data_IF_160035611696
#
_entry.id   IF_160035611696
#
_cell.length_a   1.000
_cell.length_b   1.000
_cell.length_c   1.000
_cell.angle_alpha   90.00
_cell.angle_beta   90.00
_cell.angle_gamma   90.00
#
_symmetry.space_group_name_H-M   'P 1'
#
loop_
_entity.id
_entity.type
_entity.pdbx_description
1 polymer ?
#
# COMPACT_ATOMS: atom_id res chain seq x y z
N UNK A 1 11.30 10.26 -30.39
CA UNK A 1 10.94 11.69 -30.53
C UNK A 1 11.41 11.95 -28.96
N UNK A 2 12.71 13.20 -29.62
CA UNK A 2 12.87 13.72 -28.26
C UNK A 2 12.14 13.74 -26.64
N UNK A 3 12.14 13.64 -25.56
CA UNK A 3 11.64 13.81 -24.50
C UNK A 3 10.94 15.28 -24.41
N UNK A 4 9.95 15.37 -24.27
CA UNK A 4 9.69 17.09 -23.40
C UNK A 4 10.42 17.91 -22.22
N UNK A 5 10.92 18.85 -22.15
CA UNK A 5 11.62 18.94 -21.58
C UNK A 5 10.69 19.32 -19.90
N UNK A 6 10.97 18.93 -19.20
CA UNK A 6 9.96 20.12 -17.94
C UNK A 6 10.66 20.75 -17.42
N UNK A 7 9.97 21.83 -17.97
CA UNK A 7 10.22 23.14 -17.41
C UNK A 7 9.89 23.60 -15.79
N UNK A 8 11.29 23.46 -15.23
CA UNK A 8 11.35 23.88 -13.78
C UNK A 8 11.02 25.36 -13.83
N UNK A 9 10.53 25.48 -13.72
CA UNK A 9 9.80 26.21 -13.33
C UNK A 9 10.66 27.09 -11.31
N UNK A 10 11.44 28.66 -11.79
CA UNK A 10 12.58 28.71 -11.02
C UNK A 10 12.75 29.18 -9.80
N UNK A 11 11.86 29.34 -8.82
CA UNK A 11 11.06 30.23 -8.10
C UNK A 11 10.42 29.97 -6.49
N UNK A 12 10.36 28.36 -6.80
CA UNK A 12 10.04 27.64 -5.80
C UNK A 12 11.45 27.56 -4.55
N UNK A 13 11.62 28.09 -3.52
CA UNK A 13 12.43 27.66 -2.47
C UNK A 13 12.17 26.05 -2.09
N UNK A 14 13.81 25.71 -2.36
CA UNK A 14 13.95 24.32 -2.53
C UNK A 14 14.09 23.56 -0.99
N UNK A 15 13.12 23.79 -0.77
CA UNK A 15 13.14 23.11 0.91
C UNK A 15 12.39 21.66 0.85
N UNK A 16 13.21 20.89 1.27
CA UNK A 16 13.04 19.04 0.99
C UNK A 16 11.66 19.07 2.06
N UNK A 17 10.87 18.47 0.93
CA UNK A 17 9.46 18.32 1.49
C UNK A 17 9.45 17.14 2.94
N UNK A 18 8.88 17.23 3.50
CA UNK A 18 8.31 16.86 4.69
C UNK A 18 8.28 15.00 4.18
N UNK A 19 7.12 14.88 3.01
CA UNK A 19 6.73 13.61 2.83
C UNK A 19 7.44 13.67 1.34
N UNK A 20 7.63 12.65 0.77
CA UNK A 20 7.29 12.09 -0.91
C UNK A 20 6.70 10.54 -1.27
N UNK A 21 5.50 11.10 -1.49
CA UNK A 21 4.36 10.13 -1.82
C UNK A 21 4.53 9.46 -3.20
N UNK A 22 5.14 8.07 -3.16
CA UNK A 22 5.18 7.24 -4.01
C UNK A 22 3.88 6.46 -4.47
N UNK A 23 3.96 6.44 -6.11
CA UNK A 23 2.74 5.54 -6.53
C UNK A 23 3.32 4.85 -7.66
N UNK A 24 2.94 3.23 -7.40
CA UNK A 24 3.43 2.83 -8.80
C UNK A 24 2.17 2.89 -9.84
N UNK A 25 2.43 2.97 -11.40
CA UNK A 25 1.46 2.90 -12.24
C UNK A 25 1.63 1.70 -13.17
N UNK A 26 0.50 1.29 -13.70
CA UNK A 26 0.81 0.24 -15.06
C UNK A 26 -0.57 -0.37 -15.37
N UNK A 27 -1.09 0.28 -16.24
CA UNK A 27 -1.87 0.70 -16.86
C UNK A 27 -3.17 0.96 -16.11
N UNK A 28 -2.98 1.68 -15.61
CA UNK A 28 -4.02 2.41 -14.83
C UNK A 28 -4.29 3.56 -14.35
N UNK A 29 -4.10 4.62 -15.53
CA UNK A 29 -4.45 5.61 -15.29
C UNK A 29 -5.41 6.39 -14.68
N UNK A 30 -6.17 5.66 -15.15
CA UNK A 30 -7.53 6.20 -14.86
C UNK A 30 -8.18 6.09 -13.52
N UNK A 31 -7.53 5.05 -12.73
CA UNK A 31 -7.57 5.17 -11.29
C UNK A 31 -6.58 6.44 -10.47
N UNK A 32 -5.08 6.38 -11.15
CA UNK A 32 -4.53 7.09 -10.07
C UNK A 32 -5.11 8.71 -10.21
N UNK A 33 -6.00 9.86 -11.14
CA UNK A 33 -6.55 10.42 -11.12
C UNK A 33 -7.41 10.76 -10.45
N UNK A 34 -7.96 10.02 -9.49
CA UNK A 34 -8.73 10.14 -8.28
C UNK A 34 -7.75 9.61 -7.12
N UNK A 35 -6.60 9.23 -6.98
CA UNK A 35 -5.63 9.09 -6.14
C UNK A 35 -5.17 10.79 -6.14
N UNK A 36 -4.66 11.30 -7.43
CA UNK A 36 -4.31 12.69 -7.16
C UNK A 36 -5.64 14.07 -6.83
N UNK A 37 -6.74 13.85 -7.12
CA UNK A 37 -7.33 14.39 -6.71
C UNK A 37 -7.70 14.42 -5.18
N UNK A 38 -7.32 13.00 -4.50
CA UNK A 38 -7.51 13.35 -2.85
C UNK A 38 -6.39 13.49 -2.13
N UNK A 39 -5.38 13.74 -2.89
CA UNK A 39 -3.82 14.60 -2.76
C UNK A 39 -3.67 15.95 -2.68
N UNK A 40 -4.78 16.49 -3.71
CA UNK A 40 -4.95 17.77 -3.84
C UNK A 40 -6.06 18.73 -2.53
N UNK A 41 -6.50 17.61 -2.11
CA UNK A 41 -7.35 18.04 -0.56
C UNK A 41 -6.41 17.75 0.47
N UNK A 42 -5.37 17.62 0.88
CA UNK A 42 -3.91 17.86 1.62
C UNK A 42 -4.00 18.78 2.20
N UNK A 43 -5.03 20.21 2.12
CA UNK A 43 -4.58 21.69 2.35
C UNK A 43 -4.00 22.04 3.39
N UNK A 44 -4.04 21.32 4.55
CA UNK A 44 -3.67 21.67 5.77
C UNK A 44 -2.98 21.14 6.04
N UNK A 45 -1.90 20.33 5.48
CA UNK A 45 -1.19 19.25 5.60
C UNK A 45 0.42 19.56 5.71
N UNK A 46 1.51 19.00 6.17
CA UNK A 46 2.89 19.13 5.60
C UNK A 46 3.37 19.26 3.99
N UNK A 47 4.69 19.88 3.90
CA UNK A 47 4.74 19.89 2.66
C UNK A 47 4.72 18.71 1.82
N UNK A 48 4.46 18.68 0.66
CA UNK A 48 5.03 17.27 0.28
C UNK A 48 5.25 17.11 -1.43
N UNK A 49 5.75 16.44 -2.07
CA UNK A 49 6.12 15.87 -3.59
C UNK A 49 5.41 14.77 -3.64
N UNK A 50 4.91 14.75 -5.37
CA UNK A 50 4.53 13.50 -5.46
C UNK A 50 5.60 12.34 -6.57
N UNK A 51 5.81 11.38 -6.64
CA UNK A 51 6.49 10.69 -7.25
C UNK A 51 5.64 9.39 -8.29
N UNK A 52 5.25 9.63 -9.31
CA UNK A 52 4.44 8.80 -10.38
C UNK A 52 5.52 7.94 -10.68
N UNK A 53 5.44 6.70 -10.62
CA UNK A 53 6.50 5.79 -11.36
C UNK A 53 5.43 4.83 -12.45
N UNK A 54 5.74 5.17 -13.51
CA UNK A 54 4.91 4.50 -14.82
C UNK A 54 6.35 3.23 -14.82
N UNK A 55 5.47 2.19 -14.83
CA UNK A 55 6.38 1.00 -14.76
C UNK A 55 6.21 0.15 -16.12
N UNK A 56 6.16 0.76 -17.04
CA UNK A 56 6.17 0.50 -18.67
C UNK A 56 4.62 0.28 -18.98
N UNK A 57 3.49 1.02 -18.65
CA UNK A 57 2.10 1.20 -19.20
C UNK A 57 2.42 1.35 -20.98
N UNK A 58 1.45 0.94 -21.23
CA UNK A 58 0.96 0.46 -22.72
C UNK A 58 0.80 2.44 -23.31
N UNK A 59 -0.14 3.13 -22.62
CA UNK A 59 0.02 4.16 -23.05
C UNK A 59 0.84 5.33 -22.28
N UNK A 60 1.25 6.64 -22.45
CA UNK A 60 2.04 7.49 -22.01
C UNK A 60 1.16 8.13 -20.61
N UNK A 61 1.52 8.56 -19.75
CA UNK A 61 0.88 9.17 -18.66
C UNK A 61 0.16 10.43 -19.67
N UNK A 62 -1.73 10.69 -19.00
CA UNK A 62 -2.31 11.79 -19.57
C UNK A 62 -1.72 13.00 -19.14
N UNK A 63 -1.95 13.74 -20.31
CA UNK A 63 -2.22 15.53 -20.11
C UNK A 63 -2.54 15.27 -18.46
N UNK A 64 -3.73 15.25 -18.40
CA UNK A 64 -4.42 15.35 -16.98
C UNK A 64 -3.70 15.51 -16.00
N UNK A 65 -2.32 14.33 -15.89
CA UNK A 65 -1.64 14.11 -15.20
C UNK A 65 -0.85 15.92 -14.80
N UNK A 66 -0.56 16.51 -15.48
CA UNK A 66 0.50 17.46 -15.79
C UNK A 66 -0.30 18.97 -14.57
N UNK A 67 -2.08 18.62 -15.23
CA UNK A 67 -2.43 19.30 -14.33
C UNK A 67 -1.96 19.68 -13.20
N UNK A 68 -2.06 18.64 -12.44
CA UNK A 68 -2.02 18.47 -10.90
C UNK A 68 -0.68 19.00 -10.63
N UNK A 69 0.26 19.13 -11.39
CA UNK A 69 1.78 19.84 -10.93
C UNK A 69 1.77 21.30 -10.93
N UNK A 70 0.53 21.75 -11.16
CA UNK A 70 0.36 23.64 -10.78
C UNK A 70 -0.24 23.28 -9.14
N UNK A 71 -0.54 22.33 -8.90
CA UNK A 71 -1.68 22.28 -7.36
C UNK A 71 -0.24 21.93 -6.67
N UNK A 72 0.75 20.94 -6.74
CA UNK A 72 1.58 20.29 -5.44
C UNK A 72 2.66 19.92 -6.88
N UNK A 73 4.05 19.45 -6.28
CA UNK A 73 5.08 18.97 -6.95
C UNK A 73 4.90 17.73 -7.29
N UNK A 74 4.55 17.05 -8.92
CA UNK A 74 4.52 16.07 -9.23
C UNK A 74 5.92 15.66 -10.38
N UNK A 75 6.22 14.43 -10.18
CA UNK A 75 7.83 13.70 -10.89
C UNK A 75 7.23 12.45 -11.49
N UNK A 76 6.74 12.05 -13.49
CA UNK A 76 6.50 11.61 -13.30
C UNK A 76 8.03 11.09 -13.94
N UNK A 77 8.20 9.32 -13.97
CA UNK A 77 9.33 8.93 -13.80
C UNK A 77 8.72 7.67 -14.69
N UNK A 78 8.98 6.87 -16.45
CA UNK A 78 8.93 5.76 -16.78
C UNK A 78 10.13 4.97 -16.66
N UNK A 79 9.49 3.91 -16.50
CA UNK A 79 10.77 2.39 -16.63
C UNK A 79 10.16 1.58 -17.62
N UNK A 80 10.98 0.79 -18.01
CA UNK A 80 10.56 -0.57 -18.38
C UNK A 80 9.80 -1.80 -17.43
N UNK A 81 8.37 -2.55 -18.06
CA UNK A 81 7.93 -3.39 -17.25
C UNK A 81 8.60 -3.91 -16.22
N UNK A 82 8.74 -4.03 -14.82
CA UNK A 82 9.44 -4.50 -14.08
C UNK A 82 9.51 -4.83 -12.92
N UNK A 83 7.82 -4.45 -12.38
CA UNK A 83 7.24 -5.25 -11.23
C UNK A 83 7.31 -3.94 -10.35
N UNK A 84 6.31 -3.97 -9.09
CA UNK A 84 6.15 -3.42 -7.92
C UNK A 84 7.12 -3.23 -7.40
N UNK A 85 7.96 -3.75 -7.03
CA UNK A 85 9.05 -3.50 -5.90
C UNK A 85 9.97 -2.77 -6.37
N UNK A 86 10.84 -3.14 -7.77
CA UNK A 86 11.47 -2.22 -8.93
C UNK A 86 10.87 -0.66 -9.08
N UNK A 87 9.53 -0.57 -9.19
CA UNK A 87 8.66 0.58 -9.79
C UNK A 87 8.82 1.37 -8.10
N UNK A 88 8.52 0.63 -6.98
CA UNK A 88 8.77 1.38 -5.99
C UNK A 88 9.95 2.37 -5.57
N UNK A 89 11.59 0.88 -5.47
CA UNK A 89 12.69 1.48 -5.11
C UNK A 89 13.17 2.88 -6.53
N UNK A 90 12.49 2.81 -7.49
CA UNK A 90 12.59 3.97 -8.68
C UNK A 90 12.47 4.88 -8.11
N UNK A 91 10.76 5.12 -7.24
CA UNK A 91 9.86 6.13 -6.52
C UNK A 91 10.81 6.64 -5.48
N UNK A 92 11.59 5.51 -4.57
CA UNK A 92 12.44 6.29 -3.63
C UNK A 92 13.52 7.01 -3.73
N UNK A 93 14.77 6.68 -4.78
CA UNK A 93 15.88 6.92 -5.55
C UNK A 93 15.22 8.19 -6.16
N UNK A 94 14.00 8.61 -6.92
CA UNK A 94 13.49 9.71 -7.65
C UNK A 94 13.30 10.68 -6.51
N UNK A 95 13.04 10.53 -5.56
CA UNK A 95 11.87 11.42 -4.13
C UNK A 95 13.31 12.00 -3.74
N UNK A 96 12.60 13.16 -2.80
CA UNK A 96 13.72 13.75 -1.73
C UNK A 96 13.23 13.97 -0.24
N UNK A 97 12.10 13.57 -0.28
CA UNK A 97 11.54 14.24 0.96
C UNK A 97 11.93 13.73 2.31
N UNK A 98 12.09 13.68 3.17
CA UNK A 98 12.24 12.89 4.62
C UNK A 98 11.53 11.72 5.42
N UNK A 99 10.08 11.84 4.95
CA UNK A 99 9.57 10.64 4.70
C UNK A 99 9.06 10.19 3.75
N UNK A 100 9.09 8.83 3.78
CA UNK A 100 8.24 8.02 1.73
C UNK A 100 7.18 7.49 2.64
N UNK A 101 6.36 7.80 2.02
CA UNK A 101 4.94 7.33 2.21
C UNK A 101 4.23 6.44 0.40
N UNK A 102 3.95 4.99 0.95
CA UNK A 102 3.26 3.90 -0.29
C UNK A 102 1.60 4.58 -0.07
N UNK A 103 1.49 4.52 -1.64
CA UNK A 103 0.18 4.53 -1.81
C UNK A 103 -0.20 3.59 -2.97
N UNK A 104 -0.99 2.94 -3.55
CA UNK A 104 -1.39 2.64 -4.75
C UNK A 104 -2.41 3.88 -5.36
N UNK A 105 -2.51 3.41 -6.69
CA UNK A 105 -3.22 4.12 -8.07
C UNK A 105 -4.53 3.70 -7.76
N UNK A 106 -5.38 3.00 -7.41
CA UNK A 106 -6.68 2.88 -6.84
C UNK A 106 -6.93 3.50 -5.11
N UNK A 107 -6.06 4.27 -4.74
CA UNK A 107 -6.23 4.30 -3.74
C UNK A 107 -6.84 6.13 -3.07
N UNK A 108 -6.93 6.31 -2.39
CA UNK A 108 -7.58 7.76 -1.87
C UNK A 108 -7.25 8.13 -0.34
N UNK A 109 -6.85 9.19 -0.42
CA UNK A 109 -6.13 9.58 1.13
C UNK A 109 -7.41 10.61 1.46
N UNK A 110 -7.69 10.01 2.47
CA UNK A 110 -8.82 11.17 3.22
C UNK A 110 -8.21 12.47 3.77
N UNK A 111 -9.18 13.58 3.25
CA UNK A 111 -8.69 15.11 4.27
C UNK A 111 -7.77 14.82 5.35
N UNK A 112 -6.76 15.28 5.52
CA UNK A 112 -6.21 15.52 6.90
C UNK A 112 -5.21 14.16 7.01
N UNK A 113 -5.26 13.45 6.36
CA UNK A 113 -4.69 12.29 5.76
C UNK A 113 -3.01 12.54 6.61
N UNK A 114 -3.15 12.92 5.51
CA UNK A 114 -0.98 13.63 5.45
C UNK A 114 -0.28 14.84 6.92
N UNK A 115 -1.55 15.32 7.75
CA UNK A 115 -1.67 16.18 9.12
C UNK A 115 -1.52 15.05 9.86
N UNK A 116 -2.56 14.28 10.07
CA UNK A 116 -2.66 13.05 11.20
C UNK A 116 -0.98 12.43 11.15
N UNK A 117 -0.59 11.96 10.19
CA UNK A 117 0.81 11.07 10.08
C UNK A 117 1.72 11.66 10.20
N UNK A 118 1.49 12.91 9.73
CA UNK A 118 3.18 13.74 10.40
C UNK A 118 2.95 14.33 11.91
N UNK A 119 1.87 14.58 12.45
CA UNK A 119 1.34 14.61 13.91
C UNK A 119 1.97 12.88 14.53
N UNK A 120 1.68 12.24 14.13
CA UNK A 120 1.86 10.96 15.10
C UNK A 120 3.72 11.00 14.73
N UNK A 121 4.18 11.03 13.38
CA UNK A 121 5.80 11.08 13.38
C UNK A 121 6.39 11.91 14.19
N UNK A 122 5.31 12.91 14.35
CA UNK A 122 6.25 13.91 15.63
C UNK A 122 6.30 14.04 16.55
N UNK A 123 5.37 12.88 17.75
CA UNK A 123 4.96 12.50 18.63
C UNK A 123 5.79 11.17 18.80
N UNK A 124 6.55 10.62 17.87
CA UNK A 124 6.88 9.74 18.16
C UNK A 124 8.47 9.17 17.39
N UNK A 125 8.78 10.22 17.82
CA UNK A 125 10.12 10.40 17.22
C UNK A 125 11.33 9.20 16.87
N UNK A 126 11.14 8.02 18.21
CA UNK A 126 12.37 7.17 17.74
C UNK A 126 11.68 5.75 16.96
N UNK A 127 10.28 6.21 16.45
CA UNK A 127 9.79 5.27 15.20
C UNK A 127 10.05 5.31 14.48
N UNK A 128 10.20 4.08 13.18
CA UNK A 128 10.42 4.62 11.95
C UNK A 128 9.98 4.33 10.87
N UNK A 129 8.97 3.34 11.07
CA UNK A 129 7.64 2.95 10.13
C UNK A 129 6.27 3.14 10.82
N UNK A 130 5.06 3.38 9.79
CA UNK A 130 4.11 3.69 9.92
C UNK A 130 3.16 3.10 8.96
N UNK A 131 1.95 1.88 9.81
CA UNK A 131 0.94 1.96 8.69
C UNK A 131 -0.37 2.81 8.79
N UNK A 132 -1.02 3.03 8.06
CA UNK A 132 -1.93 4.11 7.65
C UNK A 132 -2.85 3.15 7.97
N UNK A 133 -4.44 3.64 8.15
CA UNK A 133 -5.67 2.40 8.48
C UNK A 133 -6.19 3.27 6.81
N UNK A 134 -6.45 1.25 6.42
CA UNK A 134 -6.56 1.10 5.26
C UNK A 134 -8.23 1.09 5.51
N UNK A 135 -9.00 1.31 4.99
CA UNK A 135 -10.50 0.81 4.76
C UNK A 135 -10.90 0.78 2.74
N UNK A 136 -12.12 -0.20 2.86
CA UNK A 136 -12.82 -0.41 1.65
C UNK A 136 -13.55 0.98 1.35
N UNK A 137 -13.65 0.34 -0.10
CA UNK A 137 -14.93 1.49 -0.39
C UNK A 137 -16.45 0.94 -0.90
N UNK A 138 -17.03 1.33 0.30
CA UNK A 138 -18.34 0.13 0.29
C UNK A 138 -19.58 0.56 -0.71
N UNK A 139 -19.48 0.95 -1.68
CA UNK A 139 -20.08 1.34 -2.30
C UNK A 139 -20.82 0.03 -3.05
N UNK A 140 -20.10 -1.27 -3.66
CA UNK A 140 -19.77 -2.10 -4.13
C UNK A 140 -20.18 -3.45 -3.08
N UNK A 141 -20.28 -4.39 -3.27
CA UNK A 141 -20.43 -6.14 -2.94
C UNK A 141 -18.49 -6.56 -2.51
N UNK A 142 -17.99 -5.72 -3.54
CA UNK A 142 -16.38 -6.21 -3.70
C UNK A 142 -15.49 -5.03 -2.32
N UNK A 143 -16.11 -4.08 -2.64
CA UNK A 143 -15.43 -2.91 -1.74
C UNK A 143 -15.91 -2.94 0.21
N UNK A 144 -17.31 -3.66 -0.20
CA UNK A 144 -18.15 -3.83 1.18
C UNK A 144 -16.87 -5.02 2.21
N UNK A 145 -16.52 -6.14 1.06
CA UNK A 145 -16.07 -7.56 1.28
C UNK A 145 -14.54 -6.86 2.12
N UNK A 146 -13.93 -6.10 1.12
CA UNK A 146 -12.58 -5.66 1.61
C UNK A 146 -12.54 -4.95 2.57
N UNK A 147 -13.72 -3.76 2.80
CA UNK A 147 -13.99 -3.06 3.97
C UNK A 147 -14.03 -4.20 5.78
N UNK A 148 -14.46 -4.79 5.42
CA UNK A 148 -14.93 -6.29 6.14
C UNK A 148 -13.50 -6.65 6.40
N UNK A 149 -13.00 -7.09 5.70
CA UNK A 149 -11.67 -7.90 5.77
C UNK A 149 -10.49 -7.07 6.45
N UNK A 150 -10.36 -5.93 5.84
CA UNK A 150 -8.98 -4.78 6.70
C UNK A 150 -9.46 -4.28 7.86
N UNK A 151 -11.14 -3.86 8.47
CA UNK A 151 -11.44 -3.79 9.79
C UNK A 151 -10.86 -5.26 10.47
N UNK A 152 -11.14 -6.36 10.53
CA UNK A 152 -10.83 -7.42 10.95
C UNK A 152 -9.23 -7.57 11.35
N UNK A 153 -8.63 -7.27 10.16
CA UNK A 153 -7.31 -7.45 10.22
C UNK A 153 -6.55 -6.92 10.73
N UNK A 154 -7.11 -5.42 10.72
CA UNK A 154 -5.94 -4.67 11.26
C UNK A 154 -6.39 -4.41 13.22
N UNK A 155 -8.19 -4.67 13.37
CA UNK A 155 -8.14 -5.00 14.68
C UNK A 155 -7.22 -6.20 15.28
N UNK A 156 -7.20 -7.45 14.72
CA UNK A 156 -6.58 -8.64 15.47
C UNK A 156 -5.16 -8.24 15.61
N UNK A 157 -4.35 -7.85 14.21
CA UNK A 157 -3.04 -7.40 14.48
C UNK A 157 -2.35 -6.19 14.89
N UNK A 158 -3.16 -5.58 15.80
CA UNK A 158 -3.09 -4.21 16.73
C UNK A 158 -2.40 -4.94 17.83
N UNK A 159 -1.50 -4.76 18.05
CA UNK A 159 -0.60 -4.75 19.53
C UNK A 159 -1.29 -3.94 20.77
N UNK A 160 -1.38 -3.89 22.02
CA UNK A 160 -1.78 -2.93 23.03
C UNK A 160 -0.34 -1.57 22.88
N UNK A 161 0.59 -1.74 22.41
CA UNK A 161 1.55 -0.96 22.68
C UNK A 161 1.78 0.08 21.22
N UNK A 162 0.58 -0.15 20.54
CA UNK A 162 0.50 0.44 19.08
C UNK A 162 1.00 0.20 17.88
N UNK A 163 2.02 -0.79 18.01
CA UNK A 163 2.30 -1.65 16.75
C UNK A 163 1.50 -2.35 16.73
N UNK A 164 1.43 -2.91 14.56
CA UNK A 164 0.81 -3.67 13.99
C UNK A 164 1.79 -4.63 13.42
N UNK A 165 1.37 -5.66 13.66
CA UNK A 165 1.78 -6.98 13.11
C UNK A 165 0.95 -7.22 11.68
N UNK A 166 0.98 -6.29 10.84
CA UNK A 166 0.16 -6.26 9.12
C UNK A 166 0.98 -4.79 8.64
N UNK A 167 1.05 -4.96 7.67
CA UNK A 167 1.76 -4.55 6.60
C UNK A 167 1.47 -4.17 5.32
N UNK A 168 0.64 -3.50 4.75
CA UNK A 168 0.40 -2.73 3.01
C UNK A 168 0.47 -1.40 2.80
N UNK A 169 1.50 -2.10 2.02
CA UNK A 169 1.94 -0.60 0.82
C UNK A 169 0.99 0.07 0.32
N UNK A 170 -0.59 -0.01 0.12
CA UNK A 170 -1.42 0.63 -0.18
C UNK A 170 -1.58 1.87 0.93
N UNK A 171 -1.18 1.98 2.22
CA UNK A 171 -0.73 2.74 2.95
C UNK A 171 -0.20 2.52 4.02
N UNK A 172 1.30 3.05 3.17
CA UNK A 172 3.15 2.39 4.67
C UNK A 172 3.73 4.06 4.29
N UNK A 173 3.91 4.22 5.28
CA UNK A 173 5.34 4.98 6.08
C UNK A 173 5.72 4.94 6.44
N UNK A 174 7.98 5.27 6.06
CA UNK A 174 8.69 4.87 6.66
C UNK A 174 9.96 6.10 6.48
N UNK A 175 10.49 6.32 7.48
CA UNK A 175 11.75 7.46 7.52
C UNK A 175 12.81 7.28 6.45
N UNK A 176 13.14 8.45 5.49
CA UNK A 176 14.04 8.00 4.32
C UNK A 176 15.55 6.93 5.15
N UNK A 177 15.80 7.73 6.25
CA UNK A 177 16.99 7.18 6.93
C UNK A 177 17.00 5.68 7.44
N UNK A 178 15.85 4.93 7.08
CA UNK A 178 15.52 3.71 6.91
C UNK A 178 15.72 3.00 5.86
N UNK A 179 16.22 3.30 4.84
CA UNK A 179 16.16 2.91 3.07
C UNK A 179 18.04 2.74 3.13
N UNK A 180 18.26 1.97 2.70
CA UNK A 180 19.24 1.27 1.74
C UNK A 180 20.24 2.67 1.48
N UNK A 181 21.56 2.70 1.05
CA UNK A 181 22.31 4.03 0.62
C UNK A 181 21.83 3.80 -1.04
N UNK A 182 21.48 2.47 -1.74
CA UNK A 182 21.71 2.18 -2.97
C UNK A 182 20.11 2.35 -3.11
N UNK A 183 18.86 2.81 -2.39
CA UNK A 183 18.05 3.47 -2.16
C UNK A 183 16.94 2.12 -2.77
N UNK A 184 17.27 0.67 -2.25
CA UNK A 184 16.58 -0.14 -1.73
C UNK A 184 15.58 -0.78 -0.63
N UNK A 185 14.41 -0.46 -0.36
CA UNK A 185 13.56 -1.15 0.32
C UNK A 185 12.66 -2.08 0.31
N UNK A 186 12.03 -2.63 -0.78
CA UNK A 186 11.69 -3.73 -1.24
C UNK A 186 12.38 -4.47 -2.21
N UNK A 187 12.39 -6.01 -1.74
CA UNK A 187 13.39 -6.79 -2.58
C UNK A 187 12.88 -7.31 -4.25
N UNK A 188 14.15 -6.52 -4.89
CA UNK A 188 13.67 -6.66 -6.47
C UNK A 188 12.81 -8.05 -6.99
N UNK A 189 13.34 -9.39 -6.58
CA UNK A 189 12.75 -10.49 -6.99
C UNK A 189 11.28 -10.58 -6.70
N UNK A 190 10.92 -9.46 -5.76
CA UNK A 190 9.19 -10.20 -5.90
C UNK A 190 8.26 -9.43 -6.18
N UNK A 191 8.47 -10.11 -7.26
CA UNK A 191 6.94 -9.90 -8.48
C UNK A 191 5.68 -9.35 -7.69
N UNK A 192 5.27 -10.07 -6.41
CA UNK A 192 4.07 -9.68 -5.67
C UNK A 192 4.61 -10.23 -3.99
N UNK A 193 3.44 -10.16 -2.95
CA UNK A 193 3.89 -9.95 -1.58
C UNK A 193 5.25 -9.08 -1.13
N UNK A 194 5.81 -8.23 -1.98
CA UNK A 194 7.08 -7.44 -1.53
C UNK A 194 6.36 -6.70 -0.07
N UNK A 195 5.27 -6.22 -0.21
CA UNK A 195 4.62 -6.45 1.62
C UNK A 195 4.94 -6.85 2.85
N UNK A 196 5.02 -8.21 2.52
CA UNK A 196 4.95 -9.48 3.36
C UNK A 196 6.82 -9.40 3.31
N UNK A 197 7.14 -9.27 2.66
CA UNK A 197 8.66 -9.36 2.53
C UNK A 197 9.62 -8.60 3.19
N UNK A 198 8.65 -7.10 2.96
CA UNK A 198 9.10 -5.85 3.98
C UNK A 198 8.81 -6.33 5.71
N UNK A 199 7.59 -6.83 5.70
CA UNK A 199 7.41 -6.82 6.99
C UNK A 199 8.22 -8.07 7.79
N UNK A 200 8.32 -9.08 7.21
CA UNK A 200 9.44 -9.84 7.48
C UNK A 200 10.78 -9.42 7.98
N UNK A 201 11.29 -8.44 7.33
CA UNK A 201 12.63 -7.73 7.07
C UNK A 201 12.35 -7.01 8.44
N UNK A 202 11.06 -6.16 8.64
CA UNK A 202 11.25 -5.02 9.75
C UNK A 202 11.31 -5.89 11.30
N UNK A 203 9.97 -7.14 11.23
CA UNK A 203 10.39 -7.84 12.52
C UNK A 203 11.52 -8.61 12.60
N UNK A 204 12.34 -8.84 11.24
CA UNK A 204 13.99 -9.21 12.39
C UNK A 204 14.57 -8.56 12.73
N UNK A 205 14.09 -6.79 12.24
CA UNK A 205 15.10 -5.65 13.22
C UNK A 205 14.04 -5.17 14.54
N UNK A 206 13.13 -6.06 14.84
CA UNK A 206 12.33 -5.18 15.72
C UNK A 206 11.46 -4.28 15.24
N UNK A 207 11.52 -3.98 14.19
CA UNK A 207 10.46 -2.57 13.77
C UNK A 207 9.75 -2.68 13.25
N UNK A 208 8.45 -3.30 14.09
CA UNK A 208 7.06 -3.24 13.90
C UNK A 208 6.45 -2.06 13.46
N UNK A 209 5.67 -1.85 12.25
CA UNK A 209 5.08 -0.46 12.13
C UNK A 209 4.29 0.16 13.16
N UNK A 210 3.90 1.23 13.19
CA UNK A 210 3.08 2.34 14.40
C UNK A 210 2.19 1.94 13.52
N UNK A 211 0.92 1.92 14.22
CA UNK A 211 -0.59 2.07 13.69
C UNK A 211 -1.64 3.41 13.61
N UNK A 212 -1.11 4.25 12.58
CA UNK A 212 -2.17 5.33 12.76
C UNK A 212 -3.52 5.45 12.14
N UNK A 213 -4.30 5.12 13.14
CA UNK A 213 -5.70 5.18 13.06
C UNK A 213 -6.66 6.41 12.38
N UNK A 214 -6.01 7.47 12.21
CA UNK A 214 -6.22 8.68 12.26
C UNK A 214 -5.88 9.05 10.84
N UNK A 215 -4.72 8.49 10.15
CA UNK A 215 -4.42 8.64 8.78
C UNK A 215 -4.98 7.97 7.81
N UNK A 216 -5.89 8.02 7.65
CA UNK A 216 -6.81 7.13 6.73
C UNK A 216 -6.59 7.06 5.48
N UNK A 217 -6.61 5.70 4.54
CA UNK A 217 -6.20 5.68 3.01
C UNK A 217 -7.97 5.04 2.74
N UNK A 218 -8.33 4.80 1.83
CA UNK A 218 -8.97 4.14 1.19
C UNK A 218 -8.95 3.50 -0.16
N UNK A 219 -8.83 2.18 -0.25
CA UNK A 219 -8.78 1.51 -1.15
C UNK A 219 -10.32 1.31 -2.31
N UNK A 220 -10.20 1.51 -3.82
CA UNK A 220 -10.98 1.39 -4.75
C UNK A 220 -10.75 0.62 -5.72
N UNK A 221 -11.34 -0.81 -5.12
CA UNK A 221 -11.01 -1.87 -6.15
C UNK A 221 -12.04 -1.76 -7.20
N UNK A 222 -11.41 -1.49 -8.30
CA UNK A 222 -12.04 -1.13 -10.15
C UNK A 222 -11.82 -3.13 -10.34
N UNK A 223 -12.36 -4.13 -9.52
CA UNK A 223 -12.28 -5.07 -10.18
C UNK A 223 -13.76 -5.99 -10.28
N UNK A 224 -14.32 -6.54 -11.07
CA UNK A 224 -15.41 -7.66 -11.05
C UNK A 224 -14.96 -8.81 -9.75
N UNK A 225 -16.16 -9.81 -9.43
CA UNK A 225 -15.87 -10.97 -8.42
C UNK A 225 -14.99 -11.29 -9.21
N UNK A 226 -14.97 -11.82 -10.20
CA UNK A 226 -14.15 -12.77 -11.28
C UNK A 226 -12.84 -12.33 -11.28
N UNK A 227 -12.35 -11.09 -11.28
CA UNK A 227 -11.38 -10.42 -11.33
C UNK A 227 -10.50 -10.15 -10.21
N UNK A 228 -11.06 -10.30 -9.06
CA UNK A 228 -10.59 -10.21 -7.76
C UNK A 228 -10.37 -11.80 -7.49
N UNK A 229 -11.35 -13.31 -8.29
CA UNK A 229 -10.61 -14.39 -7.79
C UNK A 229 -9.70 -14.83 -8.24
N UNK A 230 -9.62 -14.35 -9.63
CA UNK A 230 -8.23 -14.33 -10.66
C UNK A 230 -7.32 -13.75 -10.12
N UNK A 231 -7.19 -12.70 -9.31
CA UNK A 231 -6.06 -12.21 -8.36
C UNK A 231 -5.73 -12.35 -7.16
N UNK A 232 -6.84 -12.87 -6.24
CA UNK A 232 -6.41 -14.19 -5.39
C UNK A 232 -5.60 -15.58 -5.76
N UNK A 233 -6.15 -16.01 -6.91
CA UNK A 233 -5.12 -17.51 -7.02
C UNK A 233 -4.08 -17.22 -7.64
N UNK A 234 -3.40 -15.70 -8.52
CA UNK A 234 -2.23 -15.31 -8.59
C UNK A 234 -1.40 -14.95 -7.31
N UNK A 235 -2.08 -14.21 -6.17
CA UNK A 235 -1.55 -14.07 -5.11
C UNK A 235 -1.03 -14.54 -4.25
N UNK A 236 -1.56 -15.74 -4.10
CA UNK A 236 -2.09 -17.02 -3.47
C UNK A 236 -0.50 -17.76 -3.89
N UNK A 237 -0.29 -18.12 -5.10
CA UNK A 237 0.98 -18.74 -5.58
C UNK A 237 2.20 -17.66 -5.64
N UNK A 238 2.38 -16.32 -5.54
CA UNK A 238 3.33 -15.89 -5.16
C UNK A 238 3.77 -15.37 -3.74
N UNK A 239 2.71 -15.30 -2.58
CA UNK A 239 2.63 -15.93 -2.02
C UNK A 239 3.42 -16.36 -0.89
N UNK A 240 3.00 -18.01 -1.65
CA UNK A 240 3.60 -18.96 -1.42
C UNK A 240 5.14 -19.04 -0.97
N UNK A 241 5.57 -18.87 -2.28
CA UNK A 241 7.43 -18.28 -2.79
C UNK A 241 7.87 -17.84 -1.67
N UNK A 242 7.14 -16.14 -1.41
CA UNK A 242 7.85 -15.17 -0.60
C UNK A 242 7.69 -15.67 1.20
N UNK A 243 6.83 -16.94 1.38
CA UNK A 243 6.85 -17.17 2.56
C UNK A 243 7.92 -18.38 2.93
N UNK A 244 8.32 -19.13 1.42
CA UNK A 244 9.56 -19.75 1.37
C UNK A 244 10.56 -19.26 2.06
N UNK A 245 10.29 -18.04 1.22
CA UNK A 245 11.99 -17.12 1.80
C UNK A 245 11.79 -17.05 3.14
N UNK A 246 10.71 -16.30 3.47
CA UNK A 246 10.19 -15.66 4.99
C UNK A 246 10.79 -17.19 5.94
N UNK A 247 10.52 -17.91 5.49
CA UNK A 247 10.98 -19.25 6.62
C UNK A 247 12.07 -19.59 6.65
N UNK A 248 12.80 -19.89 5.58
CA UNK A 248 14.67 -19.86 4.93
C UNK A 248 15.35 -18.46 5.72
N UNK A 249 14.94 -17.87 6.32
CA UNK A 249 15.35 -16.77 7.03
C UNK A 249 15.10 -16.78 8.36
N UNK A 250 14.10 -17.62 9.04
CA UNK A 250 13.83 -17.77 10.46
C UNK A 250 13.06 -17.24 11.22
N UNK A 251 12.52 -16.76 10.12
CA UNK A 251 11.08 -15.25 10.48
C UNK A 251 9.96 -15.61 10.73
N UNK A 252 8.98 -15.68 11.89
CA UNK A 252 7.69 -16.04 12.02
C UNK A 252 7.03 -14.55 11.66
N UNK A 253 6.15 -14.69 10.54
CA UNK A 253 5.10 -13.80 10.35
C UNK A 253 3.53 -14.00 9.99
N UNK A 254 4.12 -15.31 10.01
CA UNK A 254 2.77 -15.76 9.33
C UNK A 254 1.33 -16.30 10.20
N UNK A 255 -0.10 -15.96 10.06
CA UNK A 255 -0.92 -16.48 10.79
C UNK A 255 -1.26 -17.49 10.63
N UNK A 256 -1.17 -17.50 12.20
CA UNK A 256 -1.85 -19.21 12.51
C UNK A 256 -3.14 -19.19 12.54
N UNK A 257 -3.52 -20.73 12.57
CA UNK A 257 -5.09 -21.40 12.40
C UNK A 257 -5.89 -20.25 13.29
N UNK A 258 -5.55 -20.41 14.52
CA UNK A 258 -6.28 -19.55 15.62
C UNK A 258 -6.45 -17.98 15.17
N UNK A 259 -5.49 -17.22 14.53
CA UNK A 259 -5.37 -15.55 14.11
C UNK A 259 -6.64 -16.07 13.24
N UNK A 260 -6.33 -17.05 12.12
CA UNK A 260 -7.49 -17.01 10.66
C UNK A 260 -8.92 -17.37 11.41
N UNK A 261 -9.32 -17.99 12.25
CA UNK A 261 -10.39 -18.25 12.69
C UNK A 261 -11.07 -16.77 13.58
N UNK A 262 -10.27 -16.62 14.60
CA UNK A 262 -10.29 -15.12 14.94
C UNK A 262 -10.59 -14.22 14.50
N UNK A 263 -10.25 -13.68 13.11
CA UNK A 263 -10.18 -13.14 12.15
C UNK A 263 -11.91 -13.26 12.03
N UNK A 264 -11.50 -14.29 11.52
CA UNK A 264 -13.30 -14.97 10.51
C UNK A 264 -14.39 -14.35 11.53
N UNK A 265 -14.57 -15.06 12.67
CA UNK A 265 -15.92 -14.77 13.69
C UNK A 265 -15.57 -13.14 14.31
N UNK A 266 -13.99 -12.45 13.70
CA UNK A 266 -14.66 -10.78 13.85
C UNK A 266 -15.47 -9.97 13.14
N UNK A 267 -15.08 -10.81 11.65
CA UNK A 267 -15.38 -10.12 10.52
C UNK A 267 -17.14 -10.47 10.53
N UNK A 268 -17.22 -11.87 11.03
CA UNK A 268 -18.99 -12.12 11.11
C UNK A 268 -19.78 -11.13 12.44
N UNK A 269 -18.90 -10.51 12.73
CA UNK A 269 -19.64 -9.20 13.96
C UNK A 269 -19.31 -7.82 13.63
N UNK A 270 -18.31 -7.64 12.53
CA UNK A 270 -18.26 -6.72 12.11
C UNK A 270 -19.38 -6.66 11.23
N UNK A 271 -20.28 -7.40 9.99
CA UNK A 271 -21.31 -7.33 9.44
C UNK A 271 -22.72 -6.60 9.99
N UNK A 272 -23.01 -6.61 11.22
CA UNK A 272 -23.94 -6.06 11.80
C UNK A 272 -23.00 -4.56 12.24
N UNK A 273 -21.92 -4.38 12.64
CA UNK A 273 -21.48 -2.83 13.93
C UNK A 273 -21.30 -2.25 12.39
N UNK A 274 -21.38 -2.91 11.40
CA UNK A 274 -20.47 -1.41 10.10
C UNK A 274 -21.82 -1.19 9.24
N UNK A 275 -23.00 -2.04 9.22
CA UNK A 275 -23.88 -2.17 8.78
C UNK A 275 -23.68 -2.75 7.06
N UNK A 276 -22.76 -3.42 6.96
CA UNK A 276 -22.05 -3.89 5.29
C UNK A 276 -23.00 -4.88 5.02
N UNK A 277 -23.60 -5.60 5.86
CA UNK A 277 -24.87 -6.63 5.49
C UNK A 277 -23.67 -8.36 5.51
N UNK A 278 -24.84 -9.66 5.58
CA UNK A 278 -23.59 -10.73 5.94
C UNK A 278 -23.56 -11.54 4.48
N UNK A 279 -23.71 -10.68 3.24
CA UNK A 279 -23.04 -11.20 1.56
C UNK A 279 -21.66 -11.11 1.65
N UNK A 280 -21.13 -9.79 1.91
CA UNK A 280 -19.29 -9.78 2.12
C UNK A 280 -18.75 -10.65 2.98
N UNK A 281 -19.54 -11.42 4.10
CA UNK A 281 -19.01 -12.51 4.59
C UNK A 281 -18.13 -13.57 4.22
N UNK A 282 -19.45 -14.01 3.25
CA UNK A 282 -19.31 -15.34 2.36
C UNK A 282 -18.14 -14.97 1.09
N UNK A 283 -18.21 -13.85 0.53
CA UNK A 283 -17.26 -13.32 -0.55
C UNK A 283 -15.87 -13.44 0.07
N UNK A 284 -15.39 -12.99 1.21
CA UNK A 284 -14.49 -12.84 1.75
C UNK A 284 -13.84 -14.43 2.17
N UNK A 285 -14.53 -15.11 3.03
CA UNK A 285 -14.44 -16.40 3.16
C UNK A 285 -14.35 -17.44 1.84
N UNK A 286 -15.20 -16.91 1.26
CA UNK A 286 -15.03 -18.06 -0.23
C UNK A 286 -13.83 -17.29 -0.80
N UNK A 287 -12.88 -16.52 -0.85
CA UNK A 287 -11.85 -16.19 -1.87
C UNK A 287 -10.59 -16.13 -0.74
N UNK A 288 -11.07 -16.35 0.93
CA UNK A 288 -9.57 -17.28 1.15
C UNK A 288 -9.69 -18.44 1.58
N UNK A 289 -10.71 -19.54 1.28
CA UNK A 289 -11.01 -20.67 0.85
C UNK A 289 -10.10 -21.31 -0.44
N UNK A 290 -10.41 -19.82 -1.14
CA UNK A 290 -9.14 -20.44 -2.68
C UNK A 290 -8.46 -20.23 -2.41
N UNK A 291 -7.92 -19.24 -1.54
CA UNK A 291 -6.39 -19.26 -1.55
C UNK A 291 -5.65 -19.85 -0.74
N UNK A 292 -6.10 -20.67 0.27
CA UNK A 292 -5.73 -21.40 0.82
C UNK A 292 -5.20 -22.58 0.45
N UNK A 293 -6.29 -23.52 -0.36
CA UNK A 293 -6.60 -24.86 -1.47
C UNK A 293 -5.46 -24.51 -2.81
N UNK A 294 -5.22 -22.90 -3.06
CA UNK A 294 -4.28 -23.55 -4.26
C UNK A 294 -2.68 -22.81 -3.50
N UNK A 295 -3.02 -22.58 -2.17
CA UNK A 295 -1.01 -22.55 -1.43
C UNK A 295 -0.98 -23.94 -0.85
N UNK A 296 -2.04 -24.71 -1.10
CA UNK A 296 -1.98 -26.26 -0.31
C UNK A 296 -1.68 -27.01 -1.27
N UNK A 297 -2.26 -26.84 -2.83
CA UNK A 297 -1.77 -27.80 -3.75
C UNK A 297 -0.14 -27.22 -4.64
N UNK A 298 0.22 -25.97 -4.21
CA UNK A 298 1.82 -25.67 -4.72
C UNK A 298 2.49 -26.47 -3.59
N UNK A 299 2.00 -26.55 -2.29
CA UNK A 299 3.10 -27.35 -1.39
C UNK A 299 3.28 -28.96 -1.99
N UNK A 300 1.58 -29.58 -2.64
CA UNK A 300 2.28 -30.85 -3.36
C UNK A 300 2.93 -31.13 -4.48
N UNK A 301 2.96 -30.13 -5.48
CA UNK A 301 3.52 -30.37 -6.77
C UNK A 301 4.91 -29.79 -6.80
N UNK A 302 5.38 -28.87 -5.30
CA UNK A 302 7.19 -28.10 -5.23
C UNK A 302 7.39 -28.99 -4.06
#
# INVERSE_FOLDING_TARGET
>A
MPAVPIVKDQNIPHTIPFFSVIVAVYNDWLALDGCLQSLAQQTDGPSFEMVVVDDGSREQAPETVAKWNRIFPISVVRQEHAGISIARNKGIQTSTGSVLVFVDADCRMQQGCLAALKQKISGAPAENCFQLRLIGNPADLVGRAEQLRLIALQRHLLQPNGRIRYLNTAGFAIRRSKVSEDGNLFNPIAVRAEDTLLLATLVRLGELPIFVPEAVVQHHICLSLAGCLRKDVRSAYFERRAFDIIEARGVAIQMTNQDRWAIMSSMWRATDQAALGKLPWFVVTGRQALRLLVSTGYRILH
#
